data_IF_767630505469
#
_entry.id   IF_767630505469
#
_cell.length_a   1.000
_cell.length_b   1.000
_cell.length_c   1.000
_cell.angle_alpha   90.00
_cell.angle_beta   90.00
_cell.angle_gamma   90.00
#
_symmetry.space_group_name_H-M   'P 1'
#
loop_
_entity.id
_entity.type
_entity.pdbx_description
1 polymer ?
#
# COMPACT_ATOMS: atom_id res chain seq x y z
N UNK A 1 2.00 46.47 13.71
CA UNK A 1 2.36 45.01 13.91
C UNK A 1 0.85 43.98 14.13
N UNK A 2 0.00 43.39 13.51
CA UNK A 2 -1.36 43.19 13.87
C UNK A 2 -0.39 41.26 13.89
N UNK A 3 -0.54 40.60 15.17
CA UNK A 3 -0.71 39.17 15.29
C UNK A 3 -1.87 38.73 14.89
N UNK A 4 -2.27 37.55 14.06
CA UNK A 4 -3.18 36.93 13.11
C UNK A 4 -2.97 35.70 14.51
N UNK A 5 -3.60 35.68 15.85
CA UNK A 5 -4.02 34.47 16.67
C UNK A 5 -4.95 33.64 16.02
N UNK A 6 -3.48 32.69 15.58
CA UNK A 6 -4.16 30.97 14.86
C UNK A 6 -4.34 30.44 16.01
N UNK A 7 -5.81 30.02 16.24
CA UNK A 7 -6.79 29.07 17.14
C UNK A 7 -6.99 28.38 16.51
N UNK A 8 -5.86 27.14 17.00
CA UNK A 8 -6.55 25.37 16.61
C UNK A 8 -7.85 25.45 16.78
N UNK A 9 -8.87 25.01 15.72
CA UNK A 9 -10.19 24.40 16.09
C UNK A 9 -10.02 23.55 17.10
N UNK A 10 -10.86 23.50 18.15
CA UNK A 10 -11.53 22.75 19.06
C UNK A 10 -11.62 21.41 18.60
N UNK A 11 -10.51 20.48 18.70
CA UNK A 11 -11.17 19.35 17.96
C UNK A 11 -11.48 18.08 19.35
N UNK A 12 -12.76 18.26 18.83
CA UNK A 12 -13.88 16.99 18.97
C UNK A 12 -13.16 15.84 18.73
N UNK A 13 -12.88 14.55 19.21
CA UNK A 13 -12.25 13.33 19.00
C UNK A 13 -13.29 12.62 18.90
N UNK A 14 -14.11 11.91 17.90
CA UNK A 14 -14.99 11.30 17.23
C UNK A 14 -14.30 10.18 17.42
N UNK A 15 -14.49 8.74 18.33
CA UNK A 15 -14.24 7.43 18.49
C UNK A 15 -14.84 7.01 16.91
N UNK A 16 -13.97 6.12 16.28
CA UNK A 16 -14.58 5.77 15.14
C UNK A 16 -14.62 3.83 15.50
N UNK A 17 -15.73 3.22 14.91
CA UNK A 17 -15.58 1.55 15.48
C UNK A 17 -14.76 1.04 14.28
N UNK A 18 -13.70 0.25 14.60
CA UNK A 18 -13.04 -0.68 13.74
C UNK A 18 -13.46 -1.75 13.10
N UNK A 19 -13.29 -2.29 12.28
CA UNK A 19 -13.69 -3.75 11.95
C UNK A 19 -13.53 -4.37 13.00
N UNK A 20 -14.34 -5.15 13.25
CA UNK A 20 -14.48 -6.86 14.24
C UNK A 20 -12.90 -7.66 14.00
N UNK A 21 -12.51 -7.12 15.24
CA UNK A 21 -11.18 -8.04 15.30
C UNK A 21 -10.89 -8.52 17.12
N UNK A 22 -10.34 -9.67 17.19
CA UNK A 22 -10.04 -10.37 18.30
C UNK A 22 -8.87 -9.90 19.09
N UNK A 23 -7.67 -10.06 18.37
CA UNK A 23 -6.47 -9.64 18.78
C UNK A 23 -5.88 -8.55 18.34
N UNK A 24 -5.31 -8.68 17.37
CA UNK A 24 -4.13 -7.69 16.52
C UNK A 24 -4.73 -7.71 15.14
N UNK A 25 -4.11 -6.30 14.79
CA UNK A 25 -4.38 -5.16 13.76
C UNK A 25 -3.08 -4.66 12.94
N UNK A 26 -2.86 -4.96 12.01
CA UNK A 26 -1.71 -4.36 11.04
C UNK A 26 -2.22 -3.34 10.27
N UNK A 27 -1.90 -2.28 10.14
CA UNK A 27 -1.82 -1.04 8.94
C UNK A 27 -0.69 -1.45 7.83
N UNK A 28 -1.53 -2.12 6.84
CA UNK A 28 -0.70 -2.33 5.85
C UNK A 28 0.07 -1.11 5.19
N UNK A 29 -1.16 -0.60 5.18
CA UNK A 29 -1.15 0.61 4.35
C UNK A 29 -2.40 1.09 3.61
N UNK A 30 -2.74 2.63 3.44
CA UNK A 30 -3.91 3.31 2.96
C UNK A 30 -3.68 4.10 1.41
N UNK A 31 -4.98 4.53 1.18
CA UNK A 31 -4.85 5.11 -0.39
C UNK A 31 -6.76 5.48 -0.43
N UNK A 32 -6.36 6.86 -0.74
CA UNK A 32 -7.46 7.90 -0.83
C UNK A 32 -8.89 7.39 0.13
N UNK A 33 -8.18 7.44 1.16
CA UNK A 33 -8.84 6.77 2.70
C UNK A 33 -9.40 5.90 3.04
N UNK A 34 -8.95 5.21 2.18
CA UNK A 34 -9.30 3.33 2.25
C UNK A 34 -7.94 3.21 3.28
N UNK A 35 -7.98 2.50 3.90
CA UNK A 35 -7.18 1.51 4.85
C UNK A 35 -6.91 -0.16 4.67
N UNK A 36 -6.03 -0.29 4.75
CA UNK A 36 -5.78 -1.59 4.16
C UNK A 36 -5.37 -2.57 5.53
N UNK A 37 -6.03 -3.37 6.12
CA UNK A 37 -5.79 -4.08 7.46
C UNK A 37 -5.44 -5.21 7.40
N UNK A 38 -4.35 -6.24 7.95
CA UNK A 38 -4.06 -7.43 8.21
C UNK A 38 -4.27 -7.85 9.73
N UNK A 39 -5.19 -8.66 9.90
CA UNK A 39 -6.03 -9.32 10.75
C UNK A 39 -4.85 -10.67 11.26
N UNK A 40 -5.04 -10.96 12.95
CA UNK A 40 -4.17 -12.24 13.21
C UNK A 40 -4.47 -13.61 12.31
N UNK A 41 -5.25 -13.83 11.80
CA UNK A 41 -6.32 -14.80 11.45
C UNK A 41 -5.72 -14.65 10.42
N UNK A 42 -4.17 -13.90 9.70
CA UNK A 42 -4.16 -13.82 8.29
C UNK A 42 -4.84 -13.26 7.14
N UNK A 43 -6.17 -12.84 7.34
CA UNK A 43 -7.30 -12.01 7.07
C UNK A 43 -6.92 -10.64 6.92
N UNK A 44 -7.28 -10.15 5.39
CA UNK A 44 -7.19 -8.58 4.85
C UNK A 44 -8.74 -7.95 5.27
N UNK A 45 -8.53 -6.75 5.49
CA UNK A 45 -9.86 -6.08 5.73
C UNK A 45 -9.38 -4.53 4.99
N UNK A 46 -10.10 -4.43 3.81
CA UNK A 46 -10.44 -3.27 2.99
C UNK A 46 -11.63 -2.61 3.91
N UNK A 47 -10.91 -1.10 4.81
CA UNK A 47 -11.05 -0.14 5.81
C UNK A 47 -11.90 0.74 5.14
N UNK A 48 -12.93 1.15 4.91
CA UNK A 48 -13.50 2.81 4.78
C UNK A 48 -14.24 3.50 5.99
N UNK A 49 -13.07 4.42 7.01
CA UNK A 49 -13.41 5.02 8.52
C UNK A 49 -14.76 5.55 8.06
N UNK A 50 -14.28 6.94 7.32
CA UNK A 50 -15.53 7.49 6.20
C UNK A 50 -16.69 7.22 6.45
N UNK A 51 -16.98 6.17 5.24
CA UNK A 51 -18.03 5.84 5.39
C UNK A 51 -18.65 4.17 6.58
N UNK A 52 -17.76 3.81 7.10
CA UNK A 52 -17.88 2.99 8.18
C UNK A 52 -18.34 1.53 7.47
N UNK A 53 -17.78 1.04 6.27
CA UNK A 53 -17.59 0.40 5.59
C UNK A 53 -16.54 -0.57 5.91
N UNK A 54 -16.59 -2.09 5.69
CA UNK A 54 -15.12 -2.22 5.73
C UNK A 54 -16.01 -3.99 4.63
N UNK A 55 -14.63 -4.64 4.14
CA UNK A 55 -14.80 -5.85 3.05
C UNK A 55 -13.61 -6.68 3.54
N UNK A 56 -14.12 -7.62 4.32
CA UNK A 56 -12.83 -8.42 4.49
C UNK A 56 -12.64 -9.72 3.42
N UNK A 57 -11.43 -10.95 3.58
CA UNK A 57 -10.94 -11.16 2.46
C UNK A 57 -9.97 -11.98 2.48
N UNK A 58 -9.88 -13.90 2.27
CA UNK A 58 -8.55 -14.29 2.90
C UNK A 58 -7.31 -13.84 2.24
N UNK A 59 -6.13 -14.19 2.33
CA UNK A 59 -5.15 -14.44 1.70
C UNK A 59 -5.00 -15.16 0.75
N UNK A 60 -4.04 -15.43 -0.40
CA UNK A 60 -4.00 -16.20 -1.59
C UNK A 60 -3.69 -17.54 -1.22
N UNK A 61 -4.48 -18.81 -2.05
CA UNK A 61 -4.75 -19.97 -1.60
C UNK A 61 -2.93 -20.14 -1.76
N UNK A 62 -2.61 -21.76 -0.96
CA UNK A 62 -1.10 -21.90 -0.66
C UNK A 62 -0.55 -21.40 0.05
N UNK A 63 -0.50 -19.98 0.27
CA UNK A 63 0.62 -19.21 0.90
C UNK A 63 0.15 -19.29 2.25
N UNK A 64 2.18 -19.75 2.84
CA UNK A 64 2.08 -19.17 4.09
C UNK A 64 2.16 -17.97 4.72
N UNK A 65 1.63 -17.74 6.30
CA UNK A 65 1.74 -16.53 7.12
C UNK A 65 2.55 -15.92 7.24
N UNK A 66 3.66 -15.81 5.90
CA UNK A 66 4.86 -15.12 5.97
C UNK A 66 4.34 -14.39 4.88
N UNK A 67 3.30 -13.17 4.58
CA UNK A 67 3.15 -12.58 3.14
C UNK A 67 3.21 -10.97 3.53
N UNK A 68 3.92 -10.21 2.48
CA UNK A 68 4.44 -8.96 2.44
C UNK A 68 2.90 -8.56 1.67
N UNK A 69 2.27 -7.46 1.97
CA UNK A 69 1.43 -6.74 0.86
C UNK A 69 1.16 -5.28 1.00
N UNK A 70 0.65 -4.64 0.02
CA UNK A 70 0.36 -3.29 -0.49
C UNK A 70 -0.85 -2.59 -1.05
N UNK A 71 -1.39 -1.95 -1.03
CA UNK A 71 -2.16 -1.40 -1.30
C UNK A 71 -2.30 -0.32 -2.18
N UNK A 72 -2.78 -0.75 -3.44
CA UNK A 72 -2.68 0.25 -4.69
C UNK A 72 -4.29 0.34 -5.28
N UNK A 73 -4.07 1.44 -6.01
CA UNK A 73 -5.61 1.78 -6.78
C UNK A 73 -5.19 1.79 -8.39
N UNK A 74 -5.41 0.93 -9.01
CA UNK A 74 -5.30 0.97 -10.36
C UNK A 74 -6.54 2.18 -10.84
N UNK A 75 -6.23 3.17 -11.47
CA UNK A 75 -6.62 3.91 -11.97
C UNK A 75 -6.95 4.01 -13.21
N UNK A 76 -6.91 2.74 -14.12
CA UNK A 76 -7.48 2.30 -15.73
C UNK A 76 -8.61 1.71 -15.21
N UNK A 77 -8.34 0.56 -14.41
CA UNK A 77 -9.62 -0.18 -13.85
C UNK A 77 -10.37 -0.02 -13.40
N UNK A 78 -10.32 1.29 -11.96
CA UNK A 78 -10.97 2.01 -11.19
C UNK A 78 -10.93 0.73 -10.36
N UNK A 79 -9.94 0.13 -9.86
CA UNK A 79 -10.56 -0.66 -8.89
C UNK A 79 -9.26 -1.01 -8.15
N UNK A 80 -9.42 -0.80 -6.18
CA UNK A 80 -8.44 -1.24 -5.48
C UNK A 80 -8.07 -2.50 -6.09
N UNK A 81 -6.50 -2.65 -5.73
CA UNK A 81 -5.65 -3.92 -6.02
C UNK A 81 -4.98 -4.09 -4.71
N UNK A 82 -4.81 -5.68 -4.44
CA UNK A 82 -3.87 -5.87 -3.23
C UNK A 82 -2.88 -6.18 -3.57
N UNK A 83 -1.49 -5.84 -3.78
CA UNK A 83 -0.25 -6.79 -4.43
C UNK A 83 0.33 -7.80 -2.86
N UNK A 84 0.46 -9.15 -3.12
CA UNK A 84 0.84 -9.84 -1.82
C UNK A 84 1.85 -10.81 -2.79
N UNK A 85 3.36 -10.43 -2.15
CA UNK A 85 4.42 -10.99 -2.08
C UNK A 85 4.74 -12.06 -1.10
N UNK A 86 5.11 -13.37 -1.32
CA UNK A 86 5.40 -14.79 -0.58
C UNK A 86 6.47 -15.29 -0.64
N UNK A 87 6.84 -15.98 -0.15
CA UNK A 87 8.67 -16.56 -0.22
C UNK A 87 8.02 -18.19 -0.61
N UNK A 88 8.16 -19.07 -2.12
CA UNK A 88 8.27 -20.18 -2.41
C UNK A 88 9.56 -20.79 -1.94
N UNK A 89 8.56 -21.90 -0.86
CA UNK A 89 9.32 -22.97 -0.25
C UNK A 89 10.78 -23.86 -1.19
N UNK A 90 9.95 -24.13 -2.32
CA UNK A 90 10.65 -25.06 -3.19
C UNK A 90 11.91 -24.49 -3.90
N UNK A 91 11.89 -23.03 -4.43
CA UNK A 91 12.80 -22.59 -5.70
C UNK A 91 13.21 -21.24 -4.42
N UNK A 92 13.24 -20.69 -3.43
CA UNK A 92 13.27 -19.66 -2.64
C UNK A 92 12.80 -18.08 -3.67
N UNK A 93 12.36 -18.69 -4.70
CA UNK A 93 11.57 -17.11 -5.03
C UNK A 93 10.32 -16.49 -4.24
N UNK A 94 10.07 -15.39 -4.75
CA UNK A 94 9.33 -14.72 -4.15
C UNK A 94 8.01 -14.50 -5.53
N UNK A 95 7.03 -15.29 -4.98
CA UNK A 95 5.61 -15.60 -5.53
C UNK A 95 4.97 -13.99 -5.73
N UNK A 96 4.33 -13.21 -6.53
CA UNK A 96 3.57 -11.96 -6.79
C UNK A 96 2.36 -12.19 -7.11
N UNK A 97 1.37 -12.41 -6.01
CA UNK A 97 -0.06 -12.21 -6.46
C UNK A 97 -0.86 -10.84 -6.32
N UNK A 98 -1.97 -10.75 -6.78
CA UNK A 98 -2.67 -9.70 -7.37
C UNK A 98 -3.92 -9.90 -6.51
N UNK A 99 -4.52 -9.34 -5.65
CA UNK A 99 -6.22 -9.23 -5.47
C UNK A 99 -6.73 -8.07 -6.22
N UNK A 100 -8.14 -8.45 -6.48
CA UNK A 100 -8.88 -7.36 -7.34
C UNK A 100 -9.63 -7.01 -6.61
N UNK A 101 -10.21 -5.92 -6.02
CA UNK A 101 -11.85 -5.61 -5.29
C UNK A 101 -12.89 -5.88 -6.20
N UNK A 102 -12.78 -5.59 -7.43
CA UNK A 102 -13.91 -5.80 -8.01
C UNK A 102 -14.60 -7.64 -8.44
N UNK A 103 -13.60 -8.50 -8.63
CA UNK A 103 -13.66 -9.43 -8.96
C UNK A 103 -13.22 -10.48 -7.69
N UNK A 104 -12.88 -9.64 -6.26
CA UNK A 104 -12.96 -10.22 -5.03
C UNK A 104 -12.13 -11.55 -5.11
N UNK A 105 -10.90 -11.48 -6.10
CA UNK A 105 -10.20 -12.78 -6.25
C UNK A 105 -8.64 -12.38 -6.26
N UNK A 106 -8.09 -13.42 -5.79
CA UNK A 106 -6.49 -13.08 -6.28
C UNK A 106 -5.75 -14.12 -7.63
N UNK A 107 -4.88 -13.32 -8.29
CA UNK A 107 -4.21 -13.95 -9.25
C UNK A 107 -2.74 -14.23 -9.01
N UNK A 108 -2.02 -14.75 -9.50
CA UNK A 108 -0.41 -14.81 -9.73
C UNK A 108 -0.19 -14.52 -10.84
N UNK A 109 0.89 -13.03 -10.72
CA UNK A 109 1.57 -12.60 -11.54
C UNK A 109 2.50 -13.02 -12.16
N UNK A 110 3.78 -13.62 -11.08
CA UNK A 110 4.95 -14.02 -11.89
C UNK A 110 5.38 -14.30 -10.43
N UNK A 111 7.08 -14.55 -10.57
CA UNK A 111 8.13 -14.51 -9.85
C UNK A 111 9.12 -13.25 -9.67
N UNK A 112 9.64 -13.17 -8.55
CA UNK A 112 10.53 -11.81 -8.12
C UNK A 112 11.65 -12.55 -7.08
N UNK A 113 12.75 -12.42 -7.81
CA UNK A 113 14.01 -12.86 -7.22
C UNK A 113 14.18 -14.53 -6.78
N UNK A 114 15.28 -14.51 -5.66
CA UNK A 114 15.47 -15.73 -5.17
C UNK A 114 16.43 -15.39 -3.61
N UNK A 115 15.51 -15.84 -2.59
CA UNK A 115 15.85 -15.45 -1.03
C UNK A 115 15.89 -14.13 -0.48
N UNK A 116 15.09 -13.08 -1.35
CA UNK A 116 14.60 -11.75 -1.55
C UNK A 116 13.67 -11.06 -0.74
N UNK A 117 12.56 -12.01 -0.64
CA UNK A 117 11.15 -11.82 0.37
C UNK A 117 11.32 -11.09 1.20
N UNK A 118 12.07 -11.08 2.80
CA UNK A 118 12.18 -10.46 3.69
C UNK A 118 12.69 -8.71 3.07
N UNK A 119 13.04 -8.58 2.08
CA UNK A 119 13.72 -7.22 2.06
C UNK A 119 12.49 -6.50 1.02
N UNK A 120 11.85 -7.10 0.99
CA UNK A 120 10.69 -6.50 -0.01
C UNK A 120 9.35 -5.65 0.37
N UNK A 121 9.00 -4.34 0.39
CA UNK A 121 7.92 -3.50 0.21
C UNK A 121 7.16 -3.18 -0.72
N UNK A 122 6.09 -3.33 -0.73
CA UNK A 122 5.30 -3.27 -2.02
C UNK A 122 4.37 -1.91 -2.01
N UNK A 123 5.14 -0.82 -2.69
CA UNK A 123 4.64 0.63 -3.02
C UNK A 123 3.39 0.67 -3.92
N UNK A 124 3.48 0.10 -5.30
CA UNK A 124 2.27 0.79 -6.03
C UNK A 124 1.77 -0.23 -7.22
N UNK A 125 1.00 -0.17 -7.86
CA UNK A 125 0.56 -1.34 -9.08
C UNK A 125 0.20 0.27 -10.30
N UNK A 126 0.97 0.32 -11.30
CA UNK A 126 0.95 0.43 -12.12
C UNK A 126 -0.14 0.16 -13.44
N UNK A 127 -0.32 1.10 -14.68
CA UNK A 127 -1.34 0.83 -15.58
C UNK A 127 -1.19 -0.61 -16.45
N UNK A 128 -0.06 -0.61 -16.62
CA UNK A 128 0.56 -1.83 -17.81
C UNK A 128 0.66 -3.24 -16.54
N UNK A 129 0.34 -3.02 -15.31
CA UNK A 129 0.41 -4.37 -14.44
C UNK A 129 1.64 -4.30 -13.75
N UNK A 130 2.75 -3.47 -13.84
CA UNK A 130 3.63 -3.40 -13.45
C UNK A 130 3.46 -3.07 -11.91
N UNK A 131 4.60 -3.44 -11.10
CA UNK A 131 5.07 -3.59 -9.74
C UNK A 131 5.42 -2.73 -9.39
N UNK A 132 5.69 -1.39 -8.51
CA UNK A 132 6.29 -0.84 -7.85
C UNK A 132 7.12 -1.36 -6.57
N UNK A 133 8.26 -1.09 -6.08
CA UNK A 133 8.71 -1.91 -4.50
C UNK A 133 9.95 -1.09 -4.30
N UNK A 134 10.08 -1.48 -2.87
CA UNK A 134 11.38 -0.83 -2.74
C UNK A 134 11.75 -2.01 -2.58
N UNK A 135 13.40 -2.37 -2.87
CA UNK A 135 14.00 -3.79 -2.91
C UNK A 135 15.20 -3.45 -1.66
N UNK A 136 15.91 -4.42 -1.04
CA UNK A 136 16.79 -4.05 0.41
C UNK A 136 17.18 -2.71 0.71
N UNK A 137 15.63 -1.93 0.96
CA UNK A 137 15.53 -0.64 1.87
C UNK A 137 16.20 -0.06 1.14
N UNK A 138 16.79 0.26 -0.22
CA UNK A 138 17.67 1.24 -0.78
C UNK A 138 17.32 1.30 -2.52
N UNK A 139 16.89 0.35 -3.17
CA UNK A 139 16.13 -0.26 -4.20
C UNK A 139 14.94 0.14 -4.63
N UNK A 140 14.87 1.41 -5.38
CA UNK A 140 13.55 1.06 -5.53
C UNK A 140 13.43 0.70 -7.02
N UNK A 141 12.21 -0.05 -7.44
CA UNK A 141 12.31 -0.96 -8.57
C UNK A 141 11.17 -1.29 -9.11
N UNK A 142 11.10 -1.71 -10.43
CA UNK A 142 9.61 -1.44 -11.39
C UNK A 142 9.54 -2.98 -11.75
N UNK A 143 8.91 -4.20 -10.97
CA UNK A 143 8.83 -5.49 -12.13
C UNK A 143 7.79 -5.43 -12.89
N UNK A 144 8.14 -6.12 -14.08
CA UNK A 144 6.96 -6.31 -14.76
C UNK A 144 7.16 -7.86 -15.38
N UNK A 145 5.94 -8.13 -14.44
CA UNK A 145 5.32 -9.63 -14.27
C UNK A 145 5.06 -10.13 -15.48
N UNK A 146 4.76 -9.98 -16.86
CA UNK A 146 4.68 -10.43 -18.06
C UNK A 146 5.75 -10.85 -18.65
N UNK A 147 7.19 -10.30 -18.42
CA UNK A 147 8.30 -10.10 -18.26
C UNK A 147 9.21 -11.08 -17.69
N UNK A 148 8.84 -10.93 -16.15
CA UNK A 148 9.42 -11.59 -15.46
C UNK A 148 10.81 -11.05 -15.00
N UNK A 149 10.75 -9.68 -15.46
CA UNK A 149 12.28 -8.86 -15.19
C UNK A 149 11.94 -7.49 -14.42
N UNK A 150 12.96 -6.91 -13.37
CA UNK A 150 13.25 -5.99 -13.37
C UNK A 150 13.68 -4.62 -13.91
N UNK A 151 13.10 -3.18 -13.60
CA UNK A 151 14.62 -2.08 -13.86
C UNK A 151 14.52 -1.91 -12.31
N UNK A 152 15.65 -1.10 -11.74
CA UNK A 152 15.76 -0.21 -10.61
C UNK A 152 15.98 1.19 -11.27
N UNK A 153 15.37 1.93 -10.82
CA UNK A 153 14.93 2.88 -10.67
C UNK A 153 16.16 3.93 -9.71
N UNK A 154 17.30 4.81 -10.76
CA UNK A 154 18.38 5.33 -10.09
C UNK A 154 17.18 6.65 -9.07
N UNK A 155 18.38 6.16 -8.08
CA UNK A 155 18.21 7.39 -7.01
C UNK A 155 19.51 7.85 -7.22
N UNK A 156 19.33 9.64 -6.94
CA UNK A 156 20.63 10.38 -6.48
C UNK A 156 21.56 9.68 -6.01
N UNK A 157 22.54 9.84 -6.28
CA UNK A 157 23.83 9.08 -4.99
C UNK A 157 23.50 10.09 -3.83
N UNK A 158 23.45 11.08 -3.67
CA UNK A 158 23.41 11.91 -2.28
C UNK A 158 22.44 11.57 -0.97
N UNK A 159 21.44 11.19 -2.11
CA UNK A 159 20.10 10.25 -1.44
C UNK A 159 20.98 9.04 -0.82
N UNK A 160 20.99 9.24 0.57
CA UNK A 160 21.64 7.57 0.91
C UNK A 160 20.69 6.43 1.65
N UNK A 161 19.61 7.18 1.67
CA UNK A 161 18.46 6.10 2.00
C UNK A 161 17.04 7.13 2.22
N UNK A 162 15.89 6.58 1.83
CA UNK A 162 14.31 6.99 1.55
C UNK A 162 13.59 6.31 2.41
N UNK A 163 12.67 6.75 3.11
CA UNK A 163 11.26 6.28 3.26
C UNK A 163 10.30 6.10 2.29
N UNK A 164 10.06 5.01 2.10
CA UNK A 164 8.66 5.24 1.00
C UNK A 164 7.49 5.18 1.73
N UNK A 165 6.71 6.58 2.48
CA UNK A 165 5.16 6.77 3.21
C UNK A 165 4.18 7.05 1.88
N UNK A 166 3.17 6.51 2.08
CA UNK A 166 2.13 6.75 1.38
C UNK A 166 1.90 8.60 1.60
N UNK A 167 1.68 8.96 0.33
CA UNK A 167 1.18 10.60 0.29
C UNK A 167 -0.34 10.00 0.82
N UNK A 168 -0.95 10.52 2.07
CA UNK A 168 -2.69 11.46 2.05
C UNK A 168 -2.53 12.67 1.61
N UNK A 169 -2.86 13.05 0.50
CA UNK A 169 -3.22 14.10 -0.18
C UNK A 169 -4.48 14.64 0.83
N UNK A 170 -4.25 15.51 1.64
CA UNK A 170 -5.52 16.49 2.26
C UNK A 170 -5.72 17.47 0.88
N UNK A 171 -7.12 17.55 0.28
CA UNK A 171 -7.98 18.60 -0.12
C UNK A 171 -7.87 19.95 0.19
N UNK A 172 -6.86 20.43 1.14
CA UNK A 172 -6.98 21.84 1.03
C UNK A 172 -6.08 22.31 0.39
N UNK A 173 -6.59 22.91 -0.56
CA UNK A 173 -5.58 23.94 -1.36
C UNK A 173 -4.73 24.99 -0.61
N UNK A 174 -3.87 24.91 -0.75
CA UNK A 174 -2.98 26.52 0.23
C UNK A 174 -3.95 27.66 -0.57
N UNK A 175 -4.55 28.37 -0.31
CA UNK A 175 -5.48 29.69 -0.31
C UNK A 175 -3.85 30.77 -0.87
N UNK A 176 -3.50 30.97 -1.83
CA UNK A 176 -2.97 31.73 -2.14
C UNK A 176 -3.70 33.59 -1.89
N UNK A 177 -3.42 34.06 -1.03
CA UNK A 177 -4.24 35.22 -1.20
C UNK A 177 -3.02 35.81 -1.62
N UNK A 178 -3.35 36.39 -2.95
CA UNK A 178 -3.35 37.59 -3.27
C UNK A 178 -2.69 38.93 -2.68
N UNK A 179 -2.53 38.98 -1.73
CA UNK A 179 -2.42 40.48 -1.12
C UNK A 179 -1.62 41.58 -2.21
N UNK A 180 -2.90 41.68 -3.06
CA UNK A 180 -2.55 43.95 -3.64
C UNK A 180 -2.86 44.62 -2.93
N UNK A 181 -1.99 44.87 -2.45
CA UNK A 181 -2.51 47.07 -1.85
C UNK A 181 -0.93 47.62 -1.30
#
# INVERSE_FOLDING_TARGET
MYSVDYQAPDHTVTELKSPPCKYYVDIVGSFNGIVLLRMDNAELCLWNPSAKMYRKFSPPEGVNRSVKYGLCHDSVSDDFKVVGVNSRLNDGRSAVHVFTSKLSSWKRIGDFGKFCFHYIRVLGYRKDGEVVMVFNSTDLVIYNPKQNRYKRIEIPPECKSFDAAFYMESLVSPHICNGTS
#
